data_IF_393693563055
#
_entry.id   IF_393693563055
#
_cell.length_a   1.000
_cell.length_b   1.000
_cell.length_c   1.000
_cell.angle_alpha   90.00
_cell.angle_beta   90.00
_cell.angle_gamma   90.00
#
_symmetry.space_group_name_H-M   'P 1'
#
loop_
_entity.id
_entity.type
_entity.pdbx_description
1 polymer ?
#
# COMPACT_ATOMS: atom_id res chain seq x y z
N UNK A 1 -42.88 -1.03 -38.61
CA UNK A 1 -41.27 -2.13 -38.25
C UNK A 1 -40.34 -0.44 -37.29
N UNK A 2 -40.37 -0.68 -36.32
CA UNK A 2 -39.64 -0.01 -35.40
C UNK A 2 -38.34 0.26 -35.21
N UNK A 3 -37.12 1.09 -36.40
CA UNK A 3 -36.26 1.12 -36.15
C UNK A 3 -35.88 2.08 -34.36
N UNK A 4 -34.91 1.34 -33.62
CA UNK A 4 -34.45 2.00 -32.60
C UNK A 4 -33.14 1.57 -32.59
N UNK A 5 -31.93 2.26 -33.61
CA UNK A 5 -30.66 2.44 -32.87
C UNK A 5 -30.29 3.46 -31.76
N UNK A 6 -29.79 2.34 -30.46
CA UNK A 6 -29.06 3.35 -29.49
C UNK A 6 -27.91 2.20 -29.49
N UNK A 7 -26.75 3.94 -30.17
CA UNK A 7 -25.44 3.43 -30.24
C UNK A 7 -25.21 4.94 -28.93
N UNK A 8 -24.67 4.20 -28.02
CA UNK A 8 -24.26 5.08 -26.45
C UNK A 8 -23.50 4.21 -25.60
N UNK A 9 -22.62 3.40 -26.16
CA UNK A 9 -21.43 3.15 -24.78
C UNK A 9 -20.23 3.83 -25.23
N UNK A 10 -19.91 4.60 -24.73
CA UNK A 10 -18.62 5.39 -24.32
C UNK A 10 -18.10 4.64 -23.77
N UNK A 11 -17.23 3.39 -24.29
CA UNK A 11 -16.57 3.11 -23.52
C UNK A 11 -15.30 3.99 -22.81
N UNK A 12 -15.76 3.98 -21.77
CA UNK A 12 -14.35 5.41 -20.98
C UNK A 12 -13.70 4.38 -20.99
N UNK A 13 -12.33 4.75 -21.41
CA UNK A 13 -10.84 3.76 -21.26
C UNK A 13 -10.72 5.00 -19.76
N UNK A 14 -11.39 4.16 -18.65
CA UNK A 14 -10.60 4.54 -17.52
C UNK A 14 -9.31 4.32 -17.62
N UNK A 15 -8.69 5.24 -17.89
CA UNK A 15 -6.74 5.11 -17.81
C UNK A 15 -6.74 4.92 -16.19
N UNK A 16 -6.60 3.56 -16.14
CA UNK A 16 -6.36 3.27 -14.42
C UNK A 16 -4.94 3.87 -14.60
N UNK A 17 -4.99 5.50 -13.64
CA UNK A 17 -3.84 6.22 -13.22
C UNK A 17 -2.94 5.66 -12.77
N UNK A 18 -1.95 4.72 -12.73
CA UNK A 18 -0.99 4.28 -11.91
C UNK A 18 -0.72 4.66 -11.02
N UNK A 19 -1.53 4.17 -9.93
CA UNK A 19 -1.04 4.67 -8.34
C UNK A 19 0.33 5.26 -8.42
N UNK A 20 0.27 6.58 -7.57
CA UNK A 20 1.77 6.85 -7.01
C UNK A 20 2.46 6.34 -5.65
N UNK A 21 3.66 6.04 -6.32
CA UNK A 21 4.55 5.12 -5.26
C UNK A 21 3.69 5.11 -4.04
N UNK A 22 3.88 6.38 -3.43
CA UNK A 22 3.61 6.28 -2.35
C UNK A 22 1.89 6.16 -1.41
N UNK A 23 1.29 5.70 -2.75
CA UNK A 23 -0.23 5.56 -2.31
C UNK A 23 0.00 4.02 -2.52
N UNK A 24 0.90 3.20 -3.13
CA UNK A 24 1.12 1.86 -2.87
C UNK A 24 1.85 1.62 -1.79
N UNK A 25 2.54 2.40 -0.90
CA UNK A 25 3.20 2.30 0.21
C UNK A 25 1.65 2.21 1.34
N UNK A 26 1.06 3.33 1.00
CA UNK A 26 -0.02 3.50 1.59
C UNK A 26 -0.97 2.25 1.68
N UNK A 27 -1.18 1.86 1.09
CA UNK A 27 -2.52 0.70 0.73
C UNK A 27 -1.76 -0.56 1.11
N UNK A 28 -0.32 -0.40 1.14
CA UNK A 28 0.49 -2.15 1.55
C UNK A 28 0.93 -1.97 3.02
N UNK A 29 0.77 -0.80 3.60
CA UNK A 29 0.54 -0.40 4.96
C UNK A 29 -0.65 -0.43 5.95
N UNK A 30 -2.04 -0.21 5.42
CA UNK A 30 -3.15 -0.37 5.31
C UNK A 30 -3.34 -2.43 5.75
N UNK A 31 -2.96 -2.62 4.46
CA UNK A 31 -2.68 -4.33 4.44
C UNK A 31 -2.61 -5.07 4.96
N UNK A 32 -0.93 -4.67 5.39
CA UNK A 32 -0.21 -5.20 6.66
C UNK A 32 -0.86 -5.27 8.05
N UNK A 33 -1.67 -4.11 8.68
CA UNK A 33 -1.94 -3.88 9.72
C UNK A 33 -3.10 -4.20 9.72
N UNK A 34 -4.28 -4.37 9.00
CA UNK A 34 -5.05 -5.49 8.67
C UNK A 34 -5.40 -6.95 9.36
N UNK A 35 -4.17 -7.31 8.20
CA UNK A 35 -3.81 -8.49 8.63
C UNK A 35 -3.27 -8.83 10.08
N UNK A 36 -2.47 -7.84 10.14
CA UNK A 36 -1.89 -8.01 11.90
C UNK A 36 -2.99 -8.36 12.98
N UNK A 37 -3.45 -6.58 12.91
CA UNK A 37 -5.01 -6.79 13.92
C UNK A 37 -6.13 -7.75 13.48
N UNK A 38 -5.82 -8.63 12.97
CA UNK A 38 -7.31 -10.15 12.69
C UNK A 38 -6.09 -11.04 13.31
N UNK A 39 -5.03 -11.09 13.47
CA UNK A 39 -4.23 -12.12 14.33
C UNK A 39 -3.59 -13.07 13.55
N UNK A 40 -3.09 -12.49 12.15
CA UNK A 40 -2.40 -13.66 11.00
C UNK A 40 -0.92 -13.01 11.40
N UNK A 41 -0.03 -14.14 10.96
CA UNK A 41 1.03 -14.44 11.10
C UNK A 41 1.48 -13.32 9.96
N UNK A 42 2.21 -12.12 10.20
CA UNK A 42 2.96 -11.95 9.47
C UNK A 42 4.45 -12.32 8.40
N UNK A 43 4.70 -13.67 9.17
CA UNK A 43 6.24 -14.73 8.72
C UNK A 43 5.68 -15.22 7.36
N UNK A 44 4.45 -15.10 7.58
CA UNK A 44 4.06 -16.62 6.29
C UNK A 44 3.35 -15.58 4.92
N UNK A 45 3.90 -13.95 4.96
CA UNK A 45 3.38 -13.52 3.68
C UNK A 45 4.14 -13.23 2.69
N UNK A 46 4.41 -14.42 1.64
CA UNK A 46 4.83 -14.56 0.64
C UNK A 46 5.06 -13.52 -0.42
N UNK A 47 6.10 -12.63 -0.96
CA UNK A 47 5.77 -12.41 -2.14
C UNK A 47 6.72 -12.25 -3.27
N UNK A 48 6.67 -12.00 -4.64
CA UNK A 48 7.39 -12.78 -5.75
C UNK A 48 8.33 -11.56 -5.90
N UNK A 49 9.77 -12.42 -5.09
CA UNK A 49 10.41 -11.06 -5.28
C UNK A 49 11.26 -10.57 -6.95
N UNK A 50 10.97 -11.36 -7.49
CA UNK A 50 11.02 -11.22 -9.43
C UNK A 50 10.30 -10.11 -9.18
N UNK A 51 8.63 -9.96 -8.95
CA UNK A 51 8.16 -8.64 -9.32
C UNK A 51 8.25 -7.96 -8.59
N UNK A 52 9.43 -7.40 -8.06
CA UNK A 52 9.87 -6.19 -7.04
C UNK A 52 11.36 -6.00 -7.36
N UNK A 53 11.40 -4.52 -7.41
CA UNK A 53 12.91 -4.34 -7.31
C UNK A 53 13.54 -4.25 -6.29
N UNK A 54 15.03 -3.89 -5.85
CA UNK A 54 15.81 -4.31 -4.58
C UNK A 54 15.38 -3.22 -3.68
N UNK A 55 14.82 -2.05 -4.41
CA UNK A 55 14.45 -0.61 -3.60
C UNK A 55 12.87 -0.89 -2.49
N UNK A 56 12.06 -1.84 -3.28
CA UNK A 56 10.87 -2.33 -2.92
C UNK A 56 10.65 -3.31 -2.38
N UNK A 57 11.49 -4.53 -2.44
CA UNK A 57 11.74 -5.73 -1.70
C UNK A 57 12.51 -4.99 -0.03
N UNK A 58 13.24 -4.43 0.01
CA UNK A 58 14.08 -3.37 1.09
C UNK A 58 12.60 -2.88 1.99
N UNK A 59 11.89 -1.99 1.38
CA UNK A 59 10.71 -1.14 1.77
C UNK A 59 9.71 -2.24 2.70
N UNK A 60 9.14 -2.63 1.64
CA UNK A 60 8.46 -3.87 1.89
C UNK A 60 8.68 -4.94 3.62
N UNK A 61 10.04 -5.47 3.56
CA UNK A 61 10.20 -5.66 4.25
C UNK A 61 10.49 -5.07 5.94
N UNK A 62 10.63 -3.62 5.45
CA UNK A 62 10.81 -2.45 6.61
C UNK A 62 9.31 -2.47 7.13
N UNK A 63 8.29 -2.30 6.60
CA UNK A 63 6.78 -2.24 6.42
C UNK A 63 6.86 -3.74 7.41
N UNK A 64 7.41 -4.98 6.67
CA UNK A 64 6.63 -5.89 7.76
C UNK A 64 7.05 -6.12 8.99
N UNK A 65 8.34 -5.77 8.91
CA UNK A 65 9.26 -5.80 10.50
C UNK A 65 8.63 -5.15 11.00
N UNK A 66 8.35 -3.83 10.99
CA UNK A 66 7.83 -2.75 12.06
C UNK A 66 6.11 -3.12 12.10
N UNK A 67 5.74 -4.10 11.44
CA UNK A 67 4.57 -4.35 11.64
C UNK A 67 3.86 -5.53 12.99
N UNK A 68 5.39 -6.24 12.96
CA UNK A 68 4.95 -7.61 13.75
C UNK A 68 5.16 -6.61 14.92
N UNK A 69 5.60 -5.89 15.24
CA UNK A 69 6.16 -5.23 16.55
C UNK A 69 4.88 -4.44 16.87
N UNK A 70 3.59 -4.23 15.87
CA UNK A 70 2.51 -3.74 16.34
C UNK A 70 1.57 -4.64 17.28
N UNK A 71 1.47 -4.31 18.95
CA UNK A 71 0.25 -5.06 19.76
C UNK A 71 -1.13 -5.60 18.65
N UNK A 72 -1.52 -6.76 18.94
CA UNK A 72 -3.13 -6.83 18.59
C UNK A 72 -4.33 -6.12 19.26
N UNK A 73 -4.69 -5.25 19.02
CA UNK A 73 -5.88 -4.54 19.82
C UNK A 73 -6.87 -5.27 19.79
N UNK A 74 -7.55 -5.16 21.00
CA UNK A 74 -8.73 -6.14 20.96
C UNK A 74 -10.38 -4.71 20.87
N UNK A 75 -9.28 -3.82 21.06
CA UNK A 75 -11.19 -2.83 21.40
C UNK A 75 -10.65 -1.88 19.72
N UNK A 76 -12.57 -1.90 19.17
CA UNK A 76 -11.97 -1.39 17.81
C UNK A 76 -11.53 -0.51 17.32
N UNK A 77 -11.46 0.63 18.28
CA UNK A 77 -11.40 1.89 18.23
C UNK A 77 -9.91 2.02 17.90
N UNK A 78 -9.27 1.59 19.17
CA UNK A 78 -7.69 1.51 19.29
C UNK A 78 -7.28 0.66 17.94
N UNK A 79 -8.14 -0.59 17.38
CA UNK A 79 -7.51 -0.92 16.05
C UNK A 79 -7.29 -0.30 14.98
N UNK A 80 -8.08 0.62 15.19
CA UNK A 80 -8.24 1.54 13.84
C UNK A 80 -7.43 2.69 13.88
N UNK A 81 -7.65 3.27 15.32
CA UNK A 81 -6.16 4.07 15.38
C UNK A 81 -4.95 3.75 14.97
N UNK A 82 -4.17 2.40 15.63
CA UNK A 82 -3.02 1.88 15.08
C UNK A 82 -3.12 1.64 13.51
N UNK A 83 -3.76 1.40 12.76
CA UNK A 83 -4.16 1.06 11.50
C UNK A 83 -3.62 2.78 10.69
N UNK A 84 -4.24 3.50 11.23
CA UNK A 84 -4.36 4.80 10.57
C UNK A 84 -2.88 5.28 10.96
N UNK A 85 -2.32 5.39 12.41
CA UNK A 85 -0.96 5.97 12.36
C UNK A 85 -0.18 4.83 12.21
N UNK A 86 0.04 3.73 11.61
CA UNK A 86 0.83 3.37 10.98
C UNK A 86 0.70 3.25 9.55
N UNK A 87 -0.38 3.30 8.98
CA UNK A 87 -0.19 4.05 7.53
C UNK A 87 0.25 5.42 7.42
N UNK A 88 -0.06 6.33 8.09
CA UNK A 88 0.72 7.91 8.17
C UNK A 88 1.94 7.90 8.18
N UNK A 89 2.22 7.05 9.41
CA UNK A 89 3.72 6.98 9.52
C UNK A 89 4.34 6.52 8.36
N UNK A 90 4.00 5.49 7.35
CA UNK A 90 4.88 4.97 6.21
C UNK A 90 4.28 5.80 4.81
N UNK A 91 3.59 6.54 4.36
CA UNK A 91 3.14 7.61 4.05
C UNK A 91 3.70 8.62 4.18
N UNK A 92 4.01 9.00 5.32
CA UNK A 92 5.42 10.11 5.98
C UNK A 92 6.68 10.27 5.40
N UNK A 93 6.94 8.77 5.49
CA UNK A 93 8.72 8.47 5.22
C UNK A 93 8.32 7.95 3.84
N UNK A 94 7.47 7.93 2.91
CA UNK A 94 7.57 7.70 1.56
C UNK A 94 7.66 9.44 0.93
N UNK A 95 6.92 10.10 1.41
CA UNK A 95 6.79 11.46 0.44
C UNK A 95 8.06 12.46 1.60
N UNK A 96 8.74 12.21 2.44
CA UNK A 96 10.15 12.33 2.59
C UNK A 96 11.18 12.14 2.29
N UNK A 97 11.22 10.72 1.87
CA UNK A 97 12.52 10.07 0.61
C UNK A 97 12.49 10.80 -0.22
N UNK A 98 11.87 11.57 -0.70
CA UNK A 98 11.82 12.13 -2.53
C UNK A 98 12.81 13.30 -1.51
N UNK A 99 12.70 14.09 -0.74
CA UNK A 99 13.42 15.52 -0.31
C UNK A 99 14.95 15.09 -0.29
N UNK A 100 15.37 13.81 0.22
CA UNK A 100 17.01 13.61 0.49
C UNK A 100 17.34 12.28 -0.42
N UNK A 101 17.53 12.71 -1.30
CA UNK A 101 18.38 11.81 -2.16
C UNK A 101 19.53 13.20 -2.74
N UNK A 102 20.70 13.34 -2.49
CA UNK A 102 21.52 13.88 -3.14
C UNK A 102 22.29 13.53 -3.92
N UNK A 103 22.38 13.68 -5.45
CA UNK A 103 23.01 13.56 -6.72
C UNK A 103 23.73 12.52 -6.62
N UNK A 104 23.16 10.79 -7.12
CA UNK A 104 24.50 10.16 -7.68
C UNK A 104 25.66 10.92 -8.14
N UNK A 105 26.24 10.73 -7.86
CA UNK A 105 27.85 11.17 -8.47
C UNK A 105 28.65 10.11 -8.66
N UNK A 106 28.15 9.33 -9.61
CA UNK A 106 29.33 8.82 -10.23
C UNK A 106 29.46 7.87 -11.61
#
# INVERSE_FOLDING_TARGET
>A
MKRFSILLFLVSVAHAEVPNECQLVEETSEMLMQLRQRGLSLDDVDFNPEALSPKEQVLLKGMIDDAKDVPIYQIPLTRQKAIDDFKLKWQEMCQSADVVMPTETR
#
